data_IF_314608172114
#
_entry.id   IF_314608172114
#
_cell.length_a   1.000
_cell.length_b   1.000
_cell.length_c   1.000
_cell.angle_alpha   90.00
_cell.angle_beta   90.00
_cell.angle_gamma   90.00
#
_symmetry.space_group_name_H-M   'P 1'
#
loop_
_entity.id
_entity.type
_entity.pdbx_description
1 polymer ?
#
# COMPACT_ATOMS: atom_id res chain seq x y z
N UNK A 1 3.89 12.16 -16.68
CA UNK A 1 5.25 12.12 -15.75
C UNK A 1 4.36 11.81 -14.03
N UNK A 2 4.34 11.33 -13.19
CA UNK A 2 3.97 11.23 -12.27
C UNK A 2 4.01 13.02 -11.35
N UNK A 3 2.99 13.60 -11.14
CA UNK A 3 3.15 15.22 -10.92
C UNK A 3 3.16 15.29 -8.67
N UNK A 4 3.10 14.13 -8.53
CA UNK A 4 3.35 13.74 -6.88
C UNK A 4 3.84 12.48 -6.51
N UNK A 5 4.57 12.08 -5.65
CA UNK A 5 4.62 10.79 -4.95
C UNK A 5 3.76 9.68 -4.90
N UNK A 6 3.88 8.84 -5.27
CA UNK A 6 2.81 8.11 -5.56
C UNK A 6 3.17 6.55 -5.20
N UNK A 7 2.37 5.86 -4.19
CA UNK A 7 3.00 4.40 -3.70
C UNK A 7 2.01 3.17 -4.25
N UNK A 8 2.29 1.98 -3.77
CA UNK A 8 1.89 0.88 -4.29
C UNK A 8 1.56 -0.14 -2.69
N UNK A 9 0.59 -0.52 -2.67
CA UNK A 9 0.46 -0.87 -1.08
C UNK A 9 -0.53 -2.27 -0.98
N UNK A 10 -0.41 -2.74 -0.11
CA UNK A 10 -1.99 -3.42 -0.18
C UNK A 10 -2.28 -4.07 1.63
N UNK A 11 -3.33 -4.77 2.23
CA UNK A 11 -2.92 -5.33 3.44
C UNK A 11 -3.17 -6.68 3.27
N UNK A 12 -3.23 -7.34 2.15
CA UNK A 12 -3.45 -8.68 1.71
C UNK A 12 -2.23 -9.42 2.15
N UNK A 13 -2.14 -10.73 2.68
CA UNK A 13 -1.29 -11.52 3.02
C UNK A 13 -1.49 -12.70 2.89
N UNK A 14 -0.55 -14.05 2.33
CA UNK A 14 -1.19 -15.46 2.51
C UNK A 14 -2.05 -16.03 3.06
N UNK A 15 -1.31 -15.87 4.40
CA UNK A 15 -2.15 -15.92 5.67
C UNK A 15 -1.57 -14.58 6.91
N UNK A 16 -3.26 -14.36 6.92
CA UNK A 16 -3.10 -12.49 7.69
C UNK A 16 -2.99 -13.15 8.84
N UNK A 17 -3.06 -14.25 9.52
CA UNK A 17 -2.69 -14.28 11.14
C UNK A 17 -1.07 -14.80 11.17
N UNK A 18 -0.15 -15.15 10.24
CA UNK A 18 1.36 -15.45 10.11
C UNK A 18 1.92 -14.23 10.82
N UNK A 19 2.34 -14.19 12.30
CA UNK A 19 2.97 -12.91 12.84
C UNK A 19 4.38 -12.87 13.06
N UNK A 20 4.79 -13.52 12.15
CA UNK A 20 5.97 -14.10 12.95
C UNK A 20 6.95 -13.61 12.03
N UNK A 21 7.19 -12.51 11.32
CA UNK A 21 7.90 -11.54 10.37
C UNK A 21 7.53 -10.03 10.64
N UNK A 22 5.93 -9.82 11.40
CA UNK A 22 5.68 -8.54 11.81
C UNK A 22 6.20 -8.24 12.91
N UNK A 23 6.72 -6.32 12.42
CA UNK A 23 6.98 -5.75 13.77
C UNK A 23 6.01 -5.99 14.68
N UNK A 24 6.49 -5.06 15.97
CA UNK A 24 5.52 -4.79 17.34
C UNK A 24 4.36 -3.81 17.09
N UNK A 25 4.78 -2.69 15.49
CA UNK A 25 3.95 -2.19 15.50
C UNK A 25 2.67 -2.79 14.28
N UNK A 26 2.55 -4.12 14.07
CA UNK A 26 1.39 -4.95 13.34
C UNK A 26 0.48 -5.07 14.02
N UNK A 27 -0.72 -4.63 13.06
CA UNK A 27 -2.09 -5.22 14.07
C UNK A 27 -2.69 -6.17 13.83
N UNK A 28 -2.64 -6.83 14.99
CA UNK A 28 -2.82 -8.55 15.37
C UNK A 28 -4.74 -8.56 14.79
N UNK A 29 -4.80 -9.63 13.32
CA UNK A 29 -6.11 -9.36 12.71
C UNK A 29 -7.23 -9.60 13.94
N UNK A 30 -8.11 -9.25 13.66
CA UNK A 30 -9.17 -9.51 15.09
C UNK A 30 -9.85 -10.80 14.42
N UNK A 31 -10.68 -11.56 15.43
CA UNK A 31 -11.83 -13.29 15.34
C UNK A 31 -12.63 -12.91 13.81
N UNK A 32 -12.32 -13.24 12.82
CA UNK A 32 -13.23 -13.57 11.75
C UNK A 32 -12.83 -12.36 10.43
N UNK A 33 -11.84 -11.58 11.01
CA UNK A 33 -11.05 -10.68 10.15
C UNK A 33 -10.76 -11.00 9.05
N UNK A 34 -10.67 -10.73 7.53
CA UNK A 34 -10.14 -10.76 6.72
C UNK A 34 -9.39 -10.00 5.77
N UNK A 35 -8.23 -10.57 4.25
CA UNK A 35 -7.40 -9.34 3.78
C UNK A 35 -8.45 -8.50 3.14
N UNK A 36 -9.82 -8.95 2.98
CA UNK A 36 -10.67 -7.73 2.13
C UNK A 36 -10.98 -6.95 3.16
N UNK A 37 -11.27 -7.31 4.13
CA UNK A 37 -11.48 -6.40 5.56
C UNK A 37 -10.98 -5.42 5.90
N UNK A 38 -9.31 -5.94 6.03
CA UNK A 38 -8.33 -5.07 6.02
C UNK A 38 -7.66 -4.25 5.00
N UNK A 39 -7.87 -4.44 4.02
CA UNK A 39 -7.66 -3.69 2.89
C UNK A 39 -8.65 -2.53 2.64
N UNK A 40 -10.20 -2.66 3.23
CA UNK A 40 -11.11 -1.66 3.35
C UNK A 40 -10.57 -0.99 4.36
N UNK A 41 -10.56 -1.05 5.49
CA UNK A 41 -10.26 0.02 6.35
C UNK A 41 -8.93 0.89 6.08
N UNK A 42 -7.58 -0.25 5.34
CA UNK A 42 -6.71 0.46 4.56
C UNK A 42 -7.40 1.35 3.51
N UNK A 43 -7.64 1.45 3.02
CA UNK A 43 -8.53 2.32 2.19
C UNK A 43 -8.97 3.72 2.65
N UNK A 44 -9.94 2.75 3.16
CA UNK A 44 -10.52 4.04 4.24
C UNK A 44 -9.75 5.25 4.68
N UNK A 45 -8.74 4.65 5.69
CA UNK A 45 -7.48 5.25 6.30
C UNK A 45 -6.95 6.33 5.57
N UNK A 46 -6.13 5.74 4.24
CA UNK A 46 -5.95 6.65 2.88
C UNK A 46 -6.44 7.54 2.76
N UNK A 47 -8.37 7.10 2.30
CA UNK A 47 -8.90 8.38 1.99
C UNK A 47 -9.26 9.19 3.16
N UNK A 48 -9.28 9.09 4.45
CA UNK A 48 -9.59 9.71 5.22
C UNK A 48 -8.40 10.85 5.55
N UNK A 49 -6.69 10.46 5.41
CA UNK A 49 -5.91 11.15 5.47
C UNK A 49 -5.76 12.19 4.03
N UNK A 50 -6.48 12.27 3.53
CA UNK A 50 -6.78 12.90 1.98
C UNK A 50 -5.86 12.49 1.33
N UNK A 51 -5.33 11.10 0.70
CA UNK A 51 -4.53 10.55 0.23
C UNK A 51 -5.37 10.25 -1.03
N UNK A 52 -4.87 10.20 -2.32
CA UNK A 52 -5.70 9.66 -3.41
C UNK A 52 -6.05 8.05 -3.82
N UNK A 53 -6.97 7.57 -3.75
CA UNK A 53 -6.23 5.45 -4.14
C UNK A 53 -7.14 5.24 -5.11
N UNK A 54 -6.43 4.66 -6.09
CA UNK A 54 -6.88 3.60 -6.99
C UNK A 54 -7.12 2.40 -6.52
N UNK A 55 -7.64 1.60 -7.08
CA UNK A 55 -7.41 0.04 -6.75
C UNK A 55 -7.16 -0.75 -8.08
N UNK A 56 -6.04 -1.40 -7.86
CA UNK A 56 -4.87 -1.84 -8.41
C UNK A 56 -5.12 -3.60 -8.75
N UNK A 57 -5.14 -4.09 -9.33
CA UNK A 57 -5.02 -5.57 -9.99
C UNK A 57 -3.54 -5.77 -9.87
N UNK A 58 -2.69 -6.29 -8.57
CA UNK A 58 -1.39 -6.73 -8.81
C UNK A 58 -1.48 -8.12 -8.10
N UNK A 59 0.24 -8.59 -8.38
CA UNK A 59 0.90 -9.80 -8.39
C UNK A 59 1.71 -9.20 -7.21
N UNK A 60 1.57 -9.83 -6.18
CA UNK A 60 3.41 -9.63 -5.59
C UNK A 60 3.98 -10.97 -4.89
N UNK A 61 4.99 -11.25 -4.64
CA UNK A 61 5.69 -12.91 -4.38
C UNK A 61 6.40 -12.30 -3.06
N UNK A 62 5.15 -13.10 -2.12
CA UNK A 62 5.78 -13.05 -0.91
C UNK A 62 6.95 -13.83 -0.45
N UNK A 63 7.50 -13.43 0.64
CA UNK A 63 8.53 -14.56 0.55
C UNK A 63 9.90 -14.40 -0.18
N UNK A 64 10.05 -13.89 -0.99
CA UNK A 64 11.05 -13.67 -1.75
C UNK A 64 12.54 -14.20 -1.82
N UNK A 65 12.72 -14.86 -2.99
CA UNK A 65 14.39 -15.73 -2.43
C UNK A 65 14.35 -16.46 -1.59
N UNK A 66 13.01 -17.13 -1.33
CA UNK A 66 12.88 -18.30 -0.33
C UNK A 66 12.33 -19.21 -0.60
N UNK A 67 12.13 -20.84 -0.08
CA UNK A 67 11.66 -21.55 -0.96
C UNK A 67 9.78 -21.79 -0.16
N UNK A 68 9.95 -21.09 0.74
CA UNK A 68 7.82 -20.70 0.80
C UNK A 68 7.57 -19.84 -0.04
N UNK A 69 8.31 -18.62 -1.14
CA UNK A 69 8.39 -17.43 -1.75
C UNK A 69 7.21 -18.27 -3.17
N UNK A 70 5.76 -17.31 -2.84
CA UNK A 70 4.32 -17.32 -3.12
C UNK A 70 4.10 -16.40 -4.16
N UNK A 71 3.39 -16.56 -5.48
CA UNK A 71 2.58 -15.35 -6.19
C UNK A 71 1.12 -15.18 -5.46
N UNK A 72 1.05 -13.93 -5.30
CA UNK A 72 -0.35 -13.72 -4.73
C UNK A 72 -0.92 -12.52 -5.47
N UNK A 73 -2.00 -12.90 -5.95
CA UNK A 73 -3.27 -12.24 -6.74
C UNK A 73 -3.71 -10.91 -5.73
N UNK A 74 -3.25 -9.67 -5.23
CA UNK A 74 -3.95 -9.38 -4.49
C UNK A 74 -4.84 -7.71 -5.18
N UNK A 75 -6.00 -7.50 -4.34
CA UNK A 75 -6.34 -6.05 -4.40
C UNK A 75 -5.27 -5.21 -3.97
N UNK A 76 -4.47 -4.52 -4.30
CA UNK A 76 -3.26 -3.34 -4.28
C UNK A 76 -4.17 -2.04 -4.13
N UNK A 77 -3.83 -1.46 -3.83
CA UNK A 77 -3.69 0.11 -3.45
C UNK A 77 -2.60 1.04 -4.00
N UNK A 78 -3.32 1.73 -5.54
CA UNK A 78 -2.07 2.69 -5.74
C UNK A 78 -2.45 3.95 -5.01
N UNK A 79 -1.69 4.62 -4.34
CA UNK A 79 -1.96 5.97 -3.42
C UNK A 79 -1.25 7.05 -4.37
N UNK A 80 -1.88 8.17 -4.04
CA UNK A 80 -1.09 9.20 -4.73
C UNK A 80 -1.44 10.97 -3.34
N UNK A 81 0.23 11.15 -3.25
CA UNK A 81 0.08 12.03 -2.20
C UNK A 81 -0.49 13.82 -3.10
N UNK A 82 -2.04 13.49 -2.98
CA UNK A 82 -2.29 14.62 -3.68
C UNK A 82 -1.95 16.25 -2.62
N UNK A 83 -1.36 16.24 -1.72
CA UNK A 83 -0.80 17.25 -0.85
C UNK A 83 0.37 17.55 -1.17
N UNK A 84 2.09 16.66 -1.60
CA UNK A 84 2.82 16.72 -1.72
C UNK A 84 3.03 16.50 -0.12
N UNK A 85 2.71 15.90 0.50
CA UNK A 85 3.24 16.23 2.20
C UNK A 85 4.74 15.28 1.94
N UNK A 86 5.60 16.10 2.64
CA UNK A 86 7.21 15.28 2.82
C UNK A 86 7.22 14.13 3.48
N UNK A 87 6.06 13.84 4.39
CA UNK A 87 6.39 12.21 4.72
C UNK A 87 5.16 11.83 4.76
N UNK A 88 4.54 11.58 3.37
CA UNK A 88 4.02 10.32 2.62
C UNK A 88 4.38 9.21 2.49
N UNK A 89 5.94 8.98 2.21
CA UNK A 89 6.22 7.59 2.20
C UNK A 89 7.00 6.89 3.73
N UNK A 90 7.38 7.91 4.86
CA UNK A 90 6.95 7.29 6.56
C UNK A 90 5.29 7.15 6.95
N UNK A 91 4.47 7.48 6.08
CA UNK A 91 2.74 7.50 6.37
C UNK A 91 2.80 5.97 5.96
N UNK A 92 3.37 5.74 4.40
CA UNK A 92 2.84 4.51 4.08
C UNK A 92 3.56 3.86 4.30
N UNK A 93 4.73 3.54 4.81
CA UNK A 93 5.37 2.84 5.84
C UNK A 93 4.98 2.15 6.48
N UNK A 94 3.96 3.27 7.82
CA UNK A 94 3.44 2.70 8.88
C UNK A 94 2.17 2.07 8.74
N UNK A 95 1.43 2.72 7.56
CA UNK A 95 0.57 1.77 6.84
C UNK A 95 1.28 -0.14 6.46
N UNK A 96 1.92 0.21 5.97
CA UNK A 96 2.98 -1.35 5.60
C UNK A 96 3.41 -2.13 6.75
N UNK A 97 3.82 -1.56 7.72
CA UNK A 97 3.63 -2.12 9.30
C UNK A 97 2.55 -2.63 9.70
N UNK A 98 1.91 -1.96 9.61
CA UNK A 98 0.52 -2.31 10.55
C UNK A 98 -0.06 -3.25 10.15
N UNK A 99 -0.15 -3.37 8.49
CA UNK A 99 -0.37 -4.67 7.98
C UNK A 99 0.60 -5.79 7.74
N UNK A 100 1.48 -5.86 8.72
CA UNK A 100 2.33 -6.38 8.24
C UNK A 100 3.06 -6.87 6.78
N UNK A 101 3.24 -5.87 5.87
CA UNK A 101 3.65 -6.36 4.54
C UNK A 101 4.72 -6.26 4.29
N UNK A 102 5.72 -7.27 3.73
CA UNK A 102 6.90 -7.67 3.66
C UNK A 102 7.53 -6.09 3.17
N UNK A 103 6.85 -5.84 1.98
CA UNK A 103 7.28 -4.00 1.50
C UNK A 103 6.10 -3.23 0.93
N UNK A 104 6.13 -2.10 0.88
CA UNK A 104 5.89 -1.22 0.25
C UNK A 104 6.34 -0.78 -1.26
N UNK A 105 5.73 -0.48 -2.31
CA UNK A 105 6.34 0.26 -3.35
C UNK A 105 6.29 1.28 -3.53
N UNK A 106 7.51 2.36 -3.45
CA UNK A 106 7.65 4.02 -3.52
C UNK A 106 7.86 4.28 -4.74
N UNK A 107 7.23 5.42 -5.45
CA UNK A 107 7.54 5.99 -6.74
C UNK A 107 7.33 7.54 -6.41
N UNK A 108 9.00 8.01 -6.24
CA UNK A 108 8.72 9.25 -6.71
C UNK A 108 8.53 10.52 -7.39
N UNK A 109 8.18 11.35 -7.49
CA UNK A 109 7.71 12.47 -7.97
C UNK A 109 8.06 12.55 -9.31
N UNK A 110 7.53 12.36 -10.66
CA UNK A 110 8.03 12.15 -11.93
C UNK A 110 8.45 10.61 -12.26
N UNK A 111 8.14 9.63 -11.59
CA UNK A 111 8.21 8.41 -11.89
C UNK A 111 10.02 7.74 -11.72
N UNK A 112 10.73 8.52 -11.38
CA UNK A 112 12.30 8.19 -11.51
C UNK A 112 12.77 7.65 -10.02
N UNK A 113 13.35 6.31 -10.09
CA UNK A 113 14.15 5.69 -9.05
C UNK A 113 13.07 5.42 -8.09
N UNK A 114 12.19 4.69 -8.79
CA UNK A 114 11.04 3.97 -7.63
C UNK A 114 11.76 2.70 -7.06
N UNK A 115 11.47 2.66 -5.39
CA UNK A 115 12.06 1.42 -4.57
C UNK A 115 11.43 0.66 -4.09
N UNK A 116 11.30 -0.32 -3.51
CA UNK A 116 10.38 -1.33 -2.55
C UNK A 116 11.21 -1.11 -0.92
N UNK A 117 10.63 -0.45 0.09
CA UNK A 117 11.12 -0.14 0.95
C UNK A 117 10.48 -1.23 1.85
N UNK A 118 11.16 -1.68 2.60
CA UNK A 118 10.44 -3.03 3.65
C UNK A 118 10.12 -2.34 4.96
N UNK A 119 8.54 -3.09 5.43
CA UNK A 119 8.01 -2.91 6.12
C UNK A 119 8.06 -3.84 7.54
N UNK A 120 8.36 -5.12 6.98
CA UNK A 120 8.38 -6.20 8.48
C UNK A 120 9.84 -6.47 8.52
N UNK A 121 10.20 -8.01 9.20
CA UNK A 121 11.66 -8.48 9.77
C UNK A 121 11.71 -9.31 8.85
N UNK A 122 11.20 -9.52 7.66
CA UNK A 122 11.42 -10.56 6.50
C UNK A 122 12.17 -10.12 6.28
N UNK A 123 13.26 -11.12 5.26
CA UNK A 123 14.90 -11.22 5.17
C UNK A 123 14.84 -10.19 3.63
N UNK A 124 13.99 -10.56 2.88
CA UNK A 124 14.05 -9.75 1.92
C UNK A 124 12.63 -9.08 1.61
N UNK A 125 12.79 -7.20 1.44
CA UNK A 125 14.03 -6.65 1.83
C UNK A 125 14.12 -6.02 3.14
N UNK A 126 13.53 -6.44 4.04
CA UNK A 126 14.31 -6.49 5.36
C UNK A 126 13.65 -4.86 5.65
N UNK A 127 13.07 -4.84 7.02
CA UNK A 127 12.66 -3.13 7.41
C UNK A 127 13.29 -2.49 7.33
N UNK A 128 12.74 -1.41 6.84
CA UNK A 128 13.65 -0.28 6.36
C UNK A 128 14.48 -0.27 5.44
N UNK A 129 14.75 -1.25 4.77
CA UNK A 129 15.85 -0.88 3.51
C UNK A 129 15.07 -1.01 2.40
N UNK A 130 15.95 -0.56 1.22
CA UNK A 130 14.97 0.04 -0.16
C UNK A 130 15.61 -0.41 -1.05
N UNK A 131 15.20 -0.92 -1.80
CA UNK A 131 15.92 -1.96 -2.89
C UNK A 131 15.35 -1.12 -4.21
N UNK A 132 16.48 -0.68 -4.71
CA UNK A 132 15.60 0.14 -6.54
C UNK A 132 15.18 -1.07 -7.18
N UNK A 133 14.02 -0.49 -8.03
CA UNK A 133 13.44 -1.10 -9.12
C UNK A 133 13.39 -0.34 -10.32
N UNK A 134 14.05 0.76 -10.45
CA UNK A 134 14.44 1.73 -11.60
C UNK A 134 12.43 2.57 -11.60
N UNK A 135 12.78 2.86 -13.12
CA UNK A 135 11.66 3.99 -13.45
C UNK A 135 10.39 3.70 -13.20
N UNK A 136 9.41 3.82 -12.92
CA UNK A 136 8.27 3.60 -13.34
C UNK A 136 7.75 4.44 -14.47
N UNK A 137 7.16 3.54 -15.12
CA UNK A 137 6.46 3.81 -16.15
C UNK A 137 4.91 3.65 -16.47
N UNK A 138 4.19 4.98 -16.52
CA UNK A 138 2.77 5.00 -16.58
C UNK A 138 2.20 5.54 -18.00
N UNK A 139 1.67 4.40 -18.60
CA UNK A 139 0.97 4.55 -19.90
C UNK A 139 -0.09 5.54 -20.12
N UNK A 140 -0.20 6.19 -21.47
CA UNK A 140 -1.26 7.26 -21.41
C UNK A 140 -2.60 7.16 -21.02
N UNK A 141 -3.91 7.63 -21.10
CA UNK A 141 -5.10 7.93 -20.31
C UNK A 141 -6.16 6.62 -20.90
N UNK A 142 -5.24 5.70 -21.56
CA UNK A 142 -6.66 4.32 -21.69
C UNK A 142 -5.77 3.31 -21.39
N UNK A 143 -4.37 2.79 -21.55
CA UNK A 143 -3.24 1.77 -21.18
C UNK A 143 -3.00 2.21 -19.63
N UNK A 144 -3.43 1.06 -18.78
CA UNK A 144 -3.51 1.39 -17.45
C UNK A 144 -2.60 -0.09 -17.04
N UNK A 145 -1.62 -0.37 -17.70
CA UNK A 145 -0.49 -1.42 -17.33
C UNK A 145 0.61 -0.74 -17.35
N UNK A 146 0.98 -0.35 -15.75
CA UNK A 146 2.26 0.19 -14.87
C UNK A 146 3.29 -0.91 -14.90
N UNK A 147 4.71 -1.01 -15.38
CA UNK A 147 5.39 -1.84 -15.55
C UNK A 147 6.50 -1.78 -14.35
N UNK A 148 6.30 -2.20 -12.99
CA UNK A 148 7.09 -1.70 -11.81
C UNK A 148 8.03 -2.79 -11.86
N UNK A 149 9.62 -3.28 -12.16
CA UNK A 149 10.03 -4.14 -12.18
C UNK A 149 10.02 -5.14 -13.23
N UNK A 150 9.45 -5.49 -14.25
CA UNK A 150 8.48 -6.35 -14.50
C UNK A 150 7.95 -6.75 -14.37
N UNK A 151 7.08 -6.51 -13.23
CA UNK A 151 5.62 -6.94 -12.86
C UNK A 151 4.72 -5.87 -13.34
N UNK A 152 3.65 -6.63 -14.24
CA UNK A 152 2.27 -5.50 -14.70
C UNK A 152 1.68 -5.42 -13.70
N UNK A 153 1.18 -4.32 -13.32
CA UNK A 153 -0.13 -3.45 -12.48
C UNK A 153 -1.01 -3.06 -13.58
N UNK A 154 -2.74 -3.83 -13.35
CA UNK A 154 -3.31 -3.34 -13.96
C UNK A 154 -4.25 -1.74 -13.16
N UNK A 155 -5.19 -1.21 -13.69
CA UNK A 155 -5.59 -0.24 -12.69
C UNK A 155 -7.01 -0.79 -12.92
N UNK A 156 -7.84 -1.09 -11.53
CA UNK A 156 -9.21 -1.08 -12.17
C UNK A 156 -10.27 -0.12 -12.21
N UNK A 157 -9.67 0.75 -11.44
CA UNK A 157 -10.91 2.31 -11.64
C UNK A 157 -10.30 3.48 -11.75
N UNK A 158 -10.85 4.22 -11.50
CA UNK A 158 -10.29 5.87 -11.83
C UNK A 158 -9.84 6.32 -10.04
N UNK A 159 -9.39 7.39 -10.29
CA UNK A 159 -8.91 8.08 -9.07
C UNK A 159 -9.75 8.32 -7.93
N UNK A 160 -9.84 7.75 -6.79
CA UNK A 160 -11.00 7.98 -5.73
C UNK A 160 -10.41 8.80 -4.57
N UNK A 161 -10.96 9.78 -4.32
CA UNK A 161 -10.65 10.75 -2.97
C UNK A 161 -11.84 11.14 -1.90
N UNK A 162 -11.28 11.29 -1.07
CA UNK A 162 -12.06 11.94 -0.02
C UNK A 162 -13.30 12.41 -0.41
N UNK A 163 -13.11 13.33 -1.15
CA UNK A 163 -14.28 14.75 -1.76
C UNK A 163 -15.61 13.57 -2.49
N UNK A 164 -14.93 12.48 -2.84
CA UNK A 164 -16.08 11.43 -3.70
C UNK A 164 -17.31 11.00 -3.12
N UNK A 165 -16.66 10.48 -1.70
CA UNK A 165 -17.51 10.19 -0.82
C UNK A 165 -18.48 10.79 0.03
N UNK A 166 -19.76 10.55 0.04
CA UNK A 166 -20.80 10.73 0.83
C UNK A 166 -20.35 11.07 2.77
N UNK A 167 -21.97 11.80 2.88
CA UNK A 167 -21.41 12.30 4.49
C UNK A 167 -20.90 10.77 5.24
N UNK A 168 -22.10 10.13 5.21
CA UNK A 168 -21.59 9.02 5.52
C UNK A 168 -20.27 8.24 5.81
N UNK A 169 -20.48 8.00 4.46
CA UNK A 169 -18.83 7.37 3.90
C UNK A 169 -18.01 8.27 4.25
N UNK A 170 -18.04 9.55 4.58
CA UNK A 170 -16.59 10.59 5.16
C UNK A 170 -16.98 10.46 6.83
N UNK A 171 -17.87 10.16 7.49
CA UNK A 171 -18.10 9.52 8.93
C UNK A 171 -17.85 8.39 9.16
N UNK A 172 -17.77 7.46 8.76
CA UNK A 172 -17.02 6.33 8.73
C UNK A 172 -15.97 6.31 8.28
N UNK A 173 -14.91 6.71 7.60
CA UNK A 173 -13.80 6.97 7.03
C UNK A 173 -13.07 7.43 8.29
N UNK A 174 -13.36 8.40 8.31
CA UNK A 174 -13.10 9.29 9.55
C UNK A 174 -13.14 8.84 11.39
N UNK A 175 -13.48 8.46 10.93
CA UNK A 175 -13.93 7.04 12.65
C UNK A 175 -13.24 5.78 12.84
N UNK A 176 -12.61 5.11 11.33
CA UNK A 176 -11.48 3.87 11.20
C UNK A 176 -9.93 5.31 10.99
N UNK A 177 -9.87 6.17 10.85
CA UNK A 177 -8.79 7.23 10.45
C UNK A 177 -8.60 7.48 12.34
N UNK A 178 -8.82 7.51 12.65
CA UNK A 178 -8.80 8.21 14.11
C UNK A 178 -8.20 7.08 15.36
N UNK A 179 -8.13 6.26 14.58
CA UNK A 179 -8.49 4.84 15.34
C UNK A 179 -6.51 4.61 15.17
N UNK A 180 -6.13 4.59 14.01
CA UNK A 180 -4.96 4.48 13.43
C UNK A 180 -4.16 6.01 13.80
N UNK A 181 -4.61 7.19 13.56
CA UNK A 181 -3.65 8.19 13.90
C UNK A 181 -3.41 7.71 15.58
N UNK A 182 -4.63 7.58 16.31
CA UNK A 182 -4.51 7.62 17.74
C UNK A 182 -3.09 6.53 18.61
N UNK A 183 -2.96 5.67 17.32
CA UNK A 183 -1.90 4.55 18.04
C UNK A 183 -1.08 5.26 17.01
N UNK A 184 -0.69 6.02 16.45
CA UNK A 184 0.61 6.31 16.36
C UNK A 184 1.41 7.96 16.73
N UNK A 185 0.97 7.92 18.33
CA UNK A 185 1.39 8.87 19.12
C UNK A 185 1.97 8.37 20.30
#
# INVERSE_FOLDING_TARGET
>A
MTEHDCAILTAFRNDANDMTQCTQNADVPEEGENNKTRNRDLKATLLGMKIGVTKVDGSYIEDFDTPQAVEVSEDSLFCVNLKDDPNFFQTIQRLGEKYCQDSILCIPQGGKGAYLMGTNDAEFPGLGQKIPVGDAKFGGEAEFMSRVGNRPVTFAEGLETYSDLSRNQRMAVMAITKKFLSESE
#
